data_IF_577776946867
#
_entry.id   IF_577776946867
#
_cell.length_a   1.000
_cell.length_b   1.000
_cell.length_c   1.000
_cell.angle_alpha   90.00
_cell.angle_beta   90.00
_cell.angle_gamma   90.00
#
_symmetry.space_group_name_H-M   'P 1'
#
loop_
_entity.id
_entity.type
_entity.pdbx_description
1 polymer ?
#
# COMPACT_ATOMS: atom_id res chain seq x y z
N UNK A 1 20.28 1.98 -5.79
CA UNK A 1 18.83 2.93 -5.56
C UNK A 1 18.37 3.15 -4.12
N UNK A 2 18.06 4.50 -3.89
CA UNK A 2 17.66 4.18 -3.12
C UNK A 2 15.75 4.04 -3.23
N UNK A 3 15.08 3.84 -1.48
CA UNK A 3 13.49 3.48 -1.40
C UNK A 3 12.93 4.62 -2.11
N UNK A 4 13.53 5.81 -2.03
CA UNK A 4 12.78 7.14 -2.44
C UNK A 4 12.94 7.10 -3.92
N UNK A 5 14.15 6.86 -4.22
CA UNK A 5 14.05 6.83 -5.50
C UNK A 5 13.33 5.31 -6.62
N UNK A 6 13.17 4.48 -5.87
CA UNK A 6 12.31 3.44 -6.55
C UNK A 6 10.58 3.92 -5.86
N UNK A 7 10.43 4.49 -5.32
CA UNK A 7 9.20 4.85 -4.96
C UNK A 7 8.57 5.90 -6.10
N UNK A 8 9.79 6.94 -6.31
CA UNK A 8 9.42 8.27 -7.14
C UNK A 8 9.46 7.70 -8.53
N UNK A 9 10.55 6.60 -9.05
CA UNK A 9 10.15 6.09 -10.53
C UNK A 9 8.90 5.44 -10.58
N UNK A 10 8.07 4.82 -9.59
CA UNK A 10 7.18 3.99 -9.50
C UNK A 10 6.12 5.29 -10.07
N UNK A 11 6.24 5.97 -9.13
CA UNK A 11 4.95 7.24 -9.37
C UNK A 11 4.99 7.59 -10.26
N UNK A 12 6.09 7.83 -11.45
CA UNK A 12 6.82 8.16 -12.57
C UNK A 12 6.03 7.37 -13.29
N UNK A 13 6.37 6.06 -13.44
CA UNK A 13 5.98 4.93 -13.51
C UNK A 13 4.31 5.04 -14.22
N UNK A 14 3.36 5.43 -12.68
CA UNK A 14 2.09 5.44 -13.08
C UNK A 14 1.78 6.40 -14.15
N UNK A 15 1.21 6.51 -15.30
CA UNK A 15 1.21 6.83 -16.04
C UNK A 15 0.05 8.26 -15.91
N UNK A 16 1.15 8.96 -16.04
CA UNK A 16 0.03 10.85 -15.95
C UNK A 16 -0.84 10.72 -16.62
N UNK A 17 -1.99 10.83 -16.26
CA UNK A 17 -2.95 10.75 -16.99
C UNK A 17 -2.93 11.91 -18.24
N UNK A 18 -3.06 12.01 -19.06
CA UNK A 18 -3.90 12.89 -19.81
C UNK A 18 -5.55 12.18 -18.87
N UNK A 19 -6.37 13.62 -18.47
CA UNK A 19 -7.14 13.56 -17.46
C UNK A 19 -8.49 12.66 -18.22
N UNK A 20 -8.40 12.05 -19.25
CA UNK A 20 -9.54 11.87 -19.98
C UNK A 20 -9.25 9.56 -19.91
N UNK A 21 -8.23 9.23 -19.03
CA UNK A 21 -8.15 7.76 -19.65
C UNK A 21 -8.20 6.95 -18.31
N UNK A 22 -9.17 6.29 -17.46
CA UNK A 22 -9.34 5.78 -16.56
C UNK A 22 -7.58 4.40 -16.43
N UNK A 23 -7.42 3.94 -15.24
CA UNK A 23 -6.53 2.83 -15.57
C UNK A 23 -7.52 1.79 -15.36
N UNK A 24 -7.01 0.95 -16.13
CA UNK A 24 -7.63 -0.75 -16.36
C UNK A 24 -7.24 -1.83 -15.51
N UNK A 25 -6.11 -1.35 -15.25
CA UNK A 25 -5.87 -2.35 -14.00
C UNK A 25 -4.99 -1.83 -13.05
N UNK A 26 -4.77 -2.01 -11.74
CA UNK A 26 -3.78 -1.44 -10.55
C UNK A 26 -2.54 -2.08 -10.94
N UNK A 27 -1.53 -1.66 -10.60
CA UNK A 27 0.27 -2.26 -10.29
C UNK A 27 -0.18 -3.53 -9.19
N UNK A 28 0.73 -4.53 -9.41
CA UNK A 28 0.49 -6.09 -9.29
C UNK A 28 2.12 -5.84 -7.84
N UNK A 29 2.92 -5.51 -6.76
CA UNK A 29 3.57 -5.40 -6.11
C UNK A 29 4.06 -6.74 -4.62
N UNK A 30 5.09 -7.36 -5.01
CA UNK A 30 5.43 -8.33 -4.12
C UNK A 30 5.89 -7.13 -3.16
N UNK A 31 5.39 -7.90 -1.48
CA UNK A 31 5.58 -6.55 -0.46
C UNK A 31 6.34 -7.63 0.70
N UNK A 32 7.21 -6.97 1.47
CA UNK A 32 7.98 -8.28 2.51
C UNK A 32 8.90 -6.99 3.61
N UNK A 33 8.83 -7.75 4.74
CA UNK A 33 9.27 -7.08 5.84
C UNK A 33 10.78 -7.13 5.89
N UNK A 34 11.89 -6.90 6.59
CA UNK A 34 13.18 -6.82 6.88
C UNK A 34 13.80 -7.98 7.60
N UNK A 35 12.75 -8.47 7.90
CA UNK A 35 13.09 -10.23 8.49
C UNK A 35 12.39 -11.10 7.44
N UNK A 36 12.33 -10.83 6.07
CA UNK A 36 12.02 -11.45 4.96
C UNK A 36 10.65 -12.37 5.11
N UNK A 37 9.73 -11.80 5.68
CA UNK A 37 8.34 -11.97 6.09
C UNK A 37 7.48 -10.98 4.92
N UNK A 38 6.88 -11.91 3.69
CA UNK A 38 6.07 -11.44 2.79
C UNK A 38 4.63 -11.20 3.20
N UNK A 39 3.86 -10.52 2.59
CA UNK A 39 2.41 -10.18 2.96
C UNK A 39 1.97 -10.86 1.86
N UNK A 40 0.64 -11.49 2.95
CA UNK A 40 0.00 -12.53 2.24
C UNK A 40 -1.57 -12.01 2.59
N UNK A 41 -2.24 -12.87 1.96
CA UNK A 41 -3.92 -12.73 1.73
C UNK A 41 -4.17 -14.32 2.65
N UNK A 42 -4.78 -14.15 4.22
CA UNK A 42 -5.23 -15.26 5.04
C UNK A 42 -6.89 -15.49 5.18
N UNK A 43 -7.81 -15.31 5.60
CA UNK A 43 -8.60 -15.52 5.70
C UNK A 43 -9.47 -14.02 5.67
N UNK A 44 -9.18 -13.35 4.81
CA UNK A 44 -9.96 -11.78 4.47
C UNK A 44 -8.86 -10.99 5.24
N UNK A 45 -7.77 -11.05 6.24
CA UNK A 45 -6.55 -10.46 6.64
C UNK A 45 -5.21 -10.20 6.16
N UNK A 46 -4.80 -9.76 6.04
CA UNK A 46 -3.25 -9.50 5.49
C UNK A 46 -2.74 -9.92 6.77
N UNK A 47 -1.75 -10.88 6.55
CA UNK A 47 -0.51 -11.37 7.00
C UNK A 47 0.39 -11.46 6.77
N UNK A 48 2.13 -11.13 7.64
CA UNK A 48 3.16 -11.17 7.27
C UNK A 48 3.55 -11.93 7.53
N UNK A 49 4.39 -13.42 6.56
CA UNK A 49 4.75 -14.50 7.93
C UNK A 49 6.02 -14.59 6.28
N UNK A 50 7.11 -15.55 6.95
CA UNK A 50 8.08 -15.90 6.05
C UNK A 50 7.36 -17.22 4.96
N UNK A 51 7.88 -16.60 3.52
CA UNK A 51 7.73 -18.00 2.55
C UNK A 51 8.04 -19.02 2.55
N UNK A 52 7.74 -19.86 3.59
CA UNK A 52 7.80 -21.42 2.70
C UNK A 52 7.48 -21.50 1.47
N UNK A 53 7.26 -23.27 0.98
CA UNK A 53 7.34 -23.51 -0.13
C UNK A 53 6.17 -24.12 -0.32
N UNK A 54 5.04 -23.51 0.65
CA UNK A 54 3.54 -23.95 0.21
C UNK A 54 2.71 -22.08 0.60
N UNK A 55 3.29 -21.06 0.59
CA UNK A 55 2.98 -20.16 0.61
C UNK A 55 2.62 -19.50 -0.91
N UNK A 56 1.21 -19.01 -0.93
CA UNK A 56 0.62 -18.86 -2.27
C UNK A 56 1.42 -17.27 -2.97
N UNK A 57 1.44 -17.17 -3.93
CA UNK A 57 2.50 -16.09 -4.78
C UNK A 57 1.80 -14.84 -4.55
N UNK A 58 1.56 -14.00 -3.49
CA UNK A 58 0.28 -12.83 -3.77
C UNK A 58 1.28 -11.79 -3.37
N UNK A 59 0.39 -10.87 -4.65
CA UNK A 59 0.65 -9.57 -4.72
C UNK A 59 -0.30 -8.75 -4.27
N UNK A 60 0.13 -7.54 -3.99
CA UNK A 60 -0.80 -6.52 -3.21
C UNK A 60 -1.06 -5.73 -4.84
N UNK A 61 -2.28 -4.88 -4.57
CA UNK A 61 -2.76 -4.20 -5.67
C UNK A 61 -2.41 -2.70 -5.51
N UNK A 62 -2.02 -1.61 -6.05
CA UNK A 62 -1.62 -0.13 -6.04
C UNK A 62 -2.06 0.27 -6.88
N UNK A 63 -2.81 1.54 -6.68
CA UNK A 63 -2.66 2.92 -7.42
C UNK A 63 -2.35 4.14 -6.81
N UNK A 64 -2.45 5.08 -7.62
CA UNK A 64 -1.58 6.28 -6.66
C UNK A 64 -3.15 7.28 -6.27
N UNK A 65 -3.23 7.69 -5.34
CA UNK A 65 -4.60 8.38 -5.11
C UNK A 65 -3.91 10.30 -5.66
N UNK A 66 -4.66 10.39 -6.95
CA UNK A 66 -4.31 11.63 -7.85
C UNK A 66 -4.93 12.74 -6.77
N UNK A 67 -5.96 12.61 -5.91
CA UNK A 67 -6.48 13.76 -5.20
C UNK A 67 -5.89 14.24 -4.05
N UNK A 68 -4.10 13.80 -3.75
CA UNK A 68 -4.05 14.23 -2.52
C UNK A 68 -2.57 14.62 -3.56
N UNK A 69 -1.50 15.76 -2.16
CA UNK A 69 -0.06 16.00 -2.43
C UNK A 69 1.11 15.04 -3.00
N UNK A 70 0.92 14.83 -4.03
CA UNK A 70 1.95 13.47 -4.94
C UNK A 70 3.42 13.78 -3.85
N UNK A 71 3.67 14.66 -4.08
CA UNK A 71 4.96 14.94 -3.28
C UNK A 71 4.99 14.02 -1.70
N UNK A 72 3.99 13.67 -1.36
CA UNK A 72 4.03 12.43 -0.28
C UNK A 72 3.28 10.82 -0.72
N UNK A 73 3.68 10.50 -1.86
CA UNK A 73 3.32 9.39 -2.24
C UNK A 73 1.93 9.06 -1.99
N UNK A 74 1.05 9.49 -2.19
CA UNK A 74 -0.23 8.61 -1.68
C UNK A 74 -0.83 7.57 -2.17
N UNK A 75 -1.13 6.72 -2.04
CA UNK A 75 -1.15 5.24 -2.80
C UNK A 75 -2.46 4.64 -1.98
N UNK A 76 -3.52 3.72 -2.94
CA UNK A 76 -4.49 3.10 -2.55
C UNK A 76 -3.78 1.39 -2.36
N UNK A 77 -3.96 0.64 -1.76
CA UNK A 77 -3.54 -0.57 -1.05
C UNK A 77 -4.99 -1.07 -1.56
N UNK A 78 -4.56 -2.45 -2.16
CA UNK A 78 -5.99 -3.71 -1.90
C UNK A 78 -5.45 -4.94 -2.49
N UNK A 79 -6.30 -5.82 -2.39
CA UNK A 79 -6.79 -7.16 -2.73
C UNK A 79 -5.80 -7.75 -4.56
N UNK A 80 -5.42 -8.43 -4.26
CA UNK A 80 -4.55 -9.02 -5.71
C UNK A 80 -5.64 -8.82 -7.05
N UNK A 81 -7.11 -8.95 -6.69
CA UNK A 81 -7.93 -9.26 -7.58
C UNK A 81 -8.66 -7.68 -7.71
N UNK A 82 -8.09 -6.64 -7.07
CA UNK A 82 -9.12 -5.24 -6.86
C UNK A 82 -9.72 -5.06 -6.58
N UNK A 83 -10.76 -6.09 -5.54
CA UNK A 83 -11.79 -6.33 -5.63
C UNK A 83 -11.86 -5.65 -3.92
N UNK A 84 -10.75 -5.48 -2.94
CA UNK A 84 -11.10 -5.24 -1.68
C UNK A 84 -9.69 -4.24 -1.35
N UNK A 85 -10.20 -3.40 -0.73
CA UNK A 85 -9.07 -2.31 -0.35
C UNK A 85 -9.19 -1.98 1.56
N UNK A 86 -7.23 -1.86 1.43
CA UNK A 86 -6.96 -1.67 2.55
C UNK A 86 -7.88 -0.05 3.01
N UNK A 87 -8.14 -0.23 4.18
CA UNK A 87 -8.75 0.42 4.78
C UNK A 87 -8.24 0.87 6.04
N UNK A 88 -8.25 2.64 6.74
CA UNK A 88 -7.63 2.73 8.20
C UNK A 88 -8.75 3.58 8.92
N UNK A 89 -9.46 2.81 9.62
CA UNK A 89 -10.70 3.54 10.99
C UNK A 89 -9.86 3.43 11.74
N UNK A 90 -10.90 4.27 13.20
CA UNK A 90 -10.99 3.58 14.34
C UNK A 90 -11.66 3.06 14.27
N UNK A 91 -11.32 2.35 15.29
CA UNK A 91 -12.12 1.16 16.75
C UNK A 91 -11.67 1.22 17.80
N UNK A 92 -12.28 1.38 18.82
CA UNK A 92 -12.22 1.69 20.60
C UNK A 92 -10.81 2.35 20.71
N UNK A 93 -11.05 3.65 19.82
CA UNK A 93 -10.38 4.95 20.19
C UNK A 93 -8.74 4.66 19.91
N UNK A 94 -8.43 3.41 18.45
CA UNK A 94 -7.37 3.48 18.29
C UNK A 94 -7.67 2.88 16.45
N UNK A 95 -6.85 3.41 16.13
CA UNK A 95 -6.51 3.13 14.46
C UNK A 95 -6.42 1.35 14.07
N UNK A 96 -7.04 0.99 13.01
CA UNK A 96 -7.65 -0.30 13.00
C UNK A 96 -7.38 -0.49 11.36
N UNK A 97 -6.49 -1.34 10.85
CA UNK A 97 -6.67 -1.37 9.53
C UNK A 97 -7.12 -2.79 9.10
N UNK A 98 -8.43 -2.28 7.96
CA UNK A 98 -9.46 -3.25 7.37
C UNK A 98 -9.24 -3.69 6.14
N UNK A 99 -9.69 -4.85 5.71
CA UNK A 99 -9.96 -4.84 4.20
C UNK A 99 -11.47 -4.27 4.19
N UNK A 100 -11.87 -3.56 3.17
CA UNK A 100 -13.47 -3.17 3.00
C UNK A 100 -13.57 -3.58 1.56
N UNK A 101 -14.90 -4.16 1.34
CA UNK A 101 -15.09 -4.57 -0.15
C UNK A 101 -15.69 -3.67 -1.36
N UNK A 102 -14.57 -2.49 -1.51
CA UNK A 102 -14.47 -1.42 -2.48
C UNK A 102 -13.18 -1.77 -3.55
N UNK A 103 -13.45 -1.61 -4.28
CA UNK A 103 -13.16 -1.73 -5.70
C UNK A 103 -11.59 -1.24 -5.31
N UNK A 104 -10.53 -1.21 -5.81
CA UNK A 104 -8.91 -0.52 -5.72
C UNK A 104 -9.10 0.51 -7.27
N UNK A 105 -9.66 0.28 -8.07
CA UNK A 105 -9.95 0.96 -9.02
C UNK A 105 -11.28 2.01 -9.21
N UNK A 106 -12.23 1.96 -8.01
CA UNK A 106 -13.35 2.95 -8.18
C UNK A 106 -13.17 3.55 -7.28
N UNK A 107 -12.14 3.72 -5.87
CA UNK A 107 -11.29 4.42 -5.20
C UNK A 107 -10.42 5.58 -6.33
N UNK A 108 -9.78 4.71 -6.98
CA UNK A 108 -9.12 5.32 -8.00
C UNK A 108 -9.65 6.03 -9.23
N UNK A 109 -10.81 5.88 -9.78
CA UNK A 109 -11.87 6.80 -10.73
C UNK A 109 -12.76 7.78 -10.36
N UNK A 110 -13.21 7.70 -8.75
CA UNK A 110 -14.64 8.50 -8.28
C UNK A 110 -13.67 9.78 -8.19
N UNK A 111 -12.72 10.32 -8.45
CA UNK A 111 -12.24 11.84 -7.90
C UNK A 111 -12.09 12.11 -6.85
N UNK A 112 -12.07 11.65 -5.86
CA UNK A 112 -12.05 12.27 -4.26
C UNK A 112 -11.15 11.34 -3.49
N UNK A 113 -10.57 11.64 -2.19
CA UNK A 113 -9.56 12.03 -1.79
C UNK A 113 -9.20 10.56 -0.75
N UNK A 114 -10.41 9.48 -0.67
CA UNK A 114 -10.10 8.90 0.16
C UNK A 114 -9.67 8.28 1.35
N UNK A 115 -9.36 9.43 2.33
CA UNK A 115 -8.10 9.69 3.56
C UNK A 115 -8.05 8.19 3.94
N UNK A 116 -9.32 7.76 4.49
CA UNK A 116 -9.37 6.09 5.28
C UNK A 116 -8.64 5.48 4.36
N UNK A 117 -8.62 5.18 2.77
CA UNK A 117 -8.03 4.29 1.96
C UNK A 117 -6.72 4.94 1.48
N UNK A 118 -6.48 5.80 2.00
CA UNK A 118 -4.85 6.69 1.77
C UNK A 118 -3.57 6.36 2.66
N UNK A 119 -2.14 5.40 1.97
CA UNK A 119 -1.51 5.73 2.92
C UNK A 119 -0.22 6.54 1.70
N UNK A 120 0.49 6.91 3.11
CA UNK A 120 1.44 7.34 2.36
C UNK A 120 2.97 6.80 2.02
N UNK A 121 3.52 6.95 0.96
CA UNK A 121 5.02 5.93 1.43
C UNK A 121 6.27 6.99 1.54
N UNK A 122 7.01 6.53 2.37
CA UNK A 122 8.10 6.99 2.96
C UNK A 122 9.33 6.44 2.97
N UNK A 123 10.20 7.02 2.59
CA UNK A 123 11.59 6.09 2.45
C UNK A 123 11.79 5.92 4.54
N UNK A 124 12.53 5.02 4.65
CA UNK A 124 13.24 4.58 5.70
C UNK A 124 14.43 5.63 5.78
N UNK A 125 15.34 5.76 7.04
CA UNK A 125 16.85 6.14 7.56
C UNK A 125 17.48 5.30 6.47
N UNK A 126 17.31 3.76 6.24
CA UNK A 126 17.90 2.64 5.28
C UNK A 126 17.90 2.95 4.12
N UNK A 127 18.30 2.61 3.42
CA UNK A 127 18.52 2.94 1.66
C UNK A 127 17.60 2.01 0.99
N UNK A 128 17.14 0.82 1.33
CA UNK A 128 16.43 0.20 0.36
C UNK A 128 15.07 -0.19 1.40
N UNK A 129 14.57 0.36 2.82
CA UNK A 129 13.22 -0.04 3.27
C UNK A 129 12.47 1.39 3.19
N UNK A 130 11.26 1.03 3.05
CA UNK A 130 9.70 2.14 2.88
C UNK A 130 8.94 1.84 4.15
N UNK A 131 8.08 2.78 4.36
CA UNK A 131 6.94 2.46 5.25
C UNK A 131 6.02 3.23 4.37
N UNK A 132 4.66 2.52 4.95
CA UNK A 132 3.31 3.16 4.55
C UNK A 132 2.81 3.79 6.03
N UNK A 133 2.60 5.26 6.02
CA UNK A 133 1.90 5.93 7.12
C UNK A 133 0.26 6.11 6.73
N UNK A 134 -0.63 5.90 7.34
CA UNK A 134 -2.60 6.10 7.32
C UNK A 134 -2.09 7.81 7.63
N UNK A 135 -3.06 8.27 6.18
CA UNK A 135 -3.38 9.34 6.11
C UNK A 135 -4.96 10.00 6.53
N UNK A 136 -5.51 9.02 7.47
CA UNK A 136 -6.32 9.45 8.33
C UNK A 136 -5.65 9.86 9.60
N UNK A 137 -4.75 8.93 10.22
CA UNK A 137 -3.44 9.04 11.26
C UNK A 137 -2.84 9.03 11.50
N UNK A 138 -2.17 10.32 10.59
CA UNK A 138 -0.99 10.73 10.54
C UNK A 138 0.02 10.84 11.77
N UNK A 139 1.28 10.39 12.04
CA UNK A 139 2.17 9.98 13.39
C UNK A 139 1.54 9.18 14.41
N UNK A 140 0.97 8.63 14.50
CA UNK A 140 0.18 7.69 15.19
C UNK A 140 1.18 6.40 15.07
N UNK A 141 1.17 6.27 13.85
CA UNK A 141 2.42 4.75 13.30
C UNK A 141 3.27 4.54 13.97
N UNK A 142 3.76 5.45 14.80
CA UNK A 142 5.30 5.81 15.17
C UNK A 142 5.98 4.85 16.15
N UNK A 143 4.88 4.25 16.95
CA UNK A 143 5.04 3.71 18.51
C UNK A 143 3.75 2.69 19.09
N UNK A 144 2.81 2.63 18.79
CA UNK A 144 1.46 1.93 19.48
C UNK A 144 0.75 1.37 18.07
N UNK A 145 0.92 -0.40 18.30
CA UNK A 145 0.59 -1.50 18.05
C UNK A 145 -0.38 -1.36 17.02
N UNK A 146 0.26 -1.22 15.73
CA UNK A 146 -0.75 -2.29 14.90
C UNK A 146 -0.20 -2.83 14.48
N UNK A 147 -0.46 -3.96 15.16
CA UNK A 147 0.00 -5.67 14.65
C UNK A 147 -0.27 -5.90 13.60
N UNK A 148 -0.37 -6.93 12.76
CA UNK A 148 0.79 -7.58 12.89
C UNK A 148 2.37 -7.20 12.18
N UNK A 149 3.27 -6.71 13.25
CA UNK A 149 4.40 -6.23 13.26
C UNK A 149 5.40 -6.23 11.55
N UNK A 150 4.38 -4.91 10.48
CA UNK A 150 4.94 -4.93 9.74
C UNK A 150 5.01 -3.38 9.40
N UNK A 151 6.67 -2.99 10.03
CA UNK A 151 6.80 -1.38 10.14
C UNK A 151 7.83 -1.54 9.09
N UNK A 152 8.18 -2.55 8.36
CA UNK A 152 8.88 -2.03 7.24
C UNK A 152 8.19 -2.93 5.77
N UNK A 153 7.86 -1.66 5.13
CA UNK A 153 7.19 -2.63 3.84
C UNK A 153 8.30 -2.61 2.55
N UNK A 154 9.19 -3.23 1.62
CA UNK A 154 9.80 -3.10 1.04
C UNK A 154 9.44 -3.17 -0.24
N UNK A 155 9.64 -2.65 -1.12
CA UNK A 155 9.20 -2.09 -2.54
C UNK A 155 10.36 -2.29 -3.55
N UNK A 156 9.73 -2.60 -4.82
CA UNK A 156 9.03 -3.21 -5.95
C UNK A 156 10.11 -4.52 -6.39
N UNK A 157 9.76 -5.69 -6.29
CA UNK A 157 10.29 -6.81 -7.02
C UNK A 157 9.83 -6.33 -9.04
N UNK A 158 11.33 -5.66 -9.36
CA UNK A 158 10.99 -5.75 -11.14
C UNK A 158 11.14 -7.11 -11.75
N UNK A 159 9.07 -6.94 -12.31
CA UNK A 159 9.28 -8.05 -13.12
C UNK A 159 10.11 -7.59 -14.40
N UNK A 160 11.11 -8.75 -14.68
CA UNK A 160 11.31 -8.87 -16.04
C UNK A 160 10.84 -9.05 -17.51
#
# INVERSE_FOLDING_TARGET
MTADQKMRDLFHHFPKPDHLRPIEKPWLFRVWDIDQKFLFLKNNMLVAAPKDGNSPDYLVAMTPNREMDENKFPIFLGTQDGAQSLSCGESGGQPQLTLEGKAILDLYNDGKEHKNFTFFSKSGSRIETGSFESAAFPGESRERRISPKAQDFIAPAQMK
#
